data_IF_293238757700
#
_entry.id   IF_293238757700
#
_cell.length_a   1.000
_cell.length_b   1.000
_cell.length_c   1.000
_cell.angle_alpha   90.00
_cell.angle_beta   90.00
_cell.angle_gamma   90.00
#
_symmetry.space_group_name_H-M   'P 1'
#
loop_
_entity.id
_entity.type
_entity.pdbx_description
1 polymer ?
#
# COMPACT_ATOMS: atom_id res chain seq x y z
N UNK A 1 -16.21 -5.21 -10.55
CA UNK A 1 -15.39 -6.34 -9.99
C UNK A 1 -14.02 -5.50 -10.27
N UNK A 2 -12.98 -6.44 -9.00
CA UNK A 2 -11.91 -5.42 -8.19
C UNK A 2 -10.68 -5.89 -9.56
N UNK A 3 -10.03 -4.82 -9.93
CA UNK A 3 -8.96 -4.76 -10.72
C UNK A 3 -7.73 -6.15 -10.05
N UNK A 4 -7.49 -6.58 -10.73
CA UNK A 4 -6.19 -7.84 -10.74
C UNK A 4 -4.95 -7.38 -10.88
N UNK A 5 -3.85 -7.01 -9.90
CA UNK A 5 -2.73 -6.40 -10.43
C UNK A 5 -1.95 -7.63 -10.04
N UNK A 6 -0.87 -7.83 -11.13
CA UNK A 6 0.38 -8.45 -11.33
C UNK A 6 1.46 -7.59 -10.81
N UNK A 7 2.40 -8.53 -9.57
CA UNK A 7 3.51 -8.18 -9.65
C UNK A 7 4.42 -9.15 -8.52
N UNK A 8 5.58 -9.05 -9.05
CA UNK A 8 6.89 -9.53 -7.91
C UNK A 8 7.02 -8.93 -6.98
N UNK A 9 7.67 -10.10 -5.91
CA UNK A 9 8.14 -9.71 -4.49
C UNK A 9 9.58 -10.67 -4.08
N UNK A 10 10.50 -9.93 -4.03
CA UNK A 10 11.93 -10.80 -3.78
C UNK A 10 11.90 -10.54 -2.02
N UNK A 11 11.61 -11.54 -1.44
CA UNK A 11 12.07 -11.14 -0.11
C UNK A 11 13.59 -11.43 0.47
N UNK A 12 13.71 -10.42 1.18
CA UNK A 12 15.41 -10.27 1.72
C UNK A 12 15.81 -11.42 2.41
N UNK A 13 15.33 -12.18 2.83
CA UNK A 13 15.92 -12.86 3.24
C UNK A 13 15.73 -14.87 2.51
N UNK A 14 15.42 -14.61 1.39
CA UNK A 14 14.41 -15.69 0.98
C UNK A 14 15.22 -15.45 -0.85
N UNK A 15 16.12 -15.80 -1.80
CA UNK A 15 16.36 -15.80 -2.71
C UNK A 15 15.73 -16.17 -3.93
N UNK A 16 14.10 -16.25 -3.42
CA UNK A 16 12.87 -16.36 -4.02
C UNK A 16 12.05 -15.18 -4.43
N UNK A 17 12.34 -14.94 -5.67
CA UNK A 17 10.86 -14.11 -6.31
C UNK A 17 9.64 -14.90 -6.67
N UNK A 18 9.11 -14.79 -5.84
CA UNK A 18 7.73 -14.88 -6.11
C UNK A 18 6.87 -14.03 -6.97
N UNK A 19 6.51 -14.18 -8.07
CA UNK A 19 5.20 -13.58 -8.95
C UNK A 19 3.95 -14.00 -8.09
N UNK A 20 3.28 -12.83 -8.61
CA UNK A 20 1.91 -12.78 -7.92
C UNK A 20 1.09 -12.08 -8.24
N UNK A 21 -0.17 -12.67 -8.12
CA UNK A 21 -1.20 -12.30 -9.19
C UNK A 21 -2.42 -11.68 -8.01
N UNK A 22 -2.69 -11.22 -7.08
CA UNK A 22 -3.86 -10.71 -6.52
C UNK A 22 -4.95 -9.47 -6.92
N UNK A 23 -5.93 -9.78 -6.14
CA UNK A 23 -6.96 -8.13 -6.29
C UNK A 23 -5.93 -7.11 -5.54
N UNK A 24 -6.32 -5.80 -6.24
CA UNK A 24 -5.82 -4.60 -5.80
C UNK A 24 -5.37 -4.34 -4.10
N UNK A 25 -6.85 -4.56 -3.52
CA UNK A 25 -6.52 -4.14 -2.27
C UNK A 25 -5.23 -5.32 -1.71
N UNK A 26 -5.49 -6.37 -2.29
CA UNK A 26 -4.62 -7.26 -1.74
C UNK A 26 -3.24 -6.99 -1.79
N UNK A 27 -2.94 -6.59 -2.69
CA UNK A 27 -1.66 -6.03 -3.18
C UNK A 27 -1.13 -4.60 -2.75
N UNK A 28 -2.27 -3.83 -2.30
CA UNK A 28 -2.33 -2.95 -1.58
C UNK A 28 -1.75 -3.21 -0.13
N UNK A 29 -2.53 -4.09 0.53
CA UNK A 29 -1.67 -4.31 1.88
C UNK A 29 -0.24 -5.32 1.98
N UNK A 30 0.03 -5.58 0.95
CA UNK A 30 1.23 -6.60 0.66
C UNK A 30 2.63 -4.97 0.60
N UNK A 31 1.83 -3.95 0.10
CA UNK A 31 2.97 -2.70 -0.35
C UNK A 31 3.79 -2.82 0.53
N UNK A 32 5.21 -2.02 0.97
CA UNK A 32 6.01 -1.74 2.33
C UNK A 32 5.83 -0.37 1.23
N UNK A 33 6.05 0.29 2.87
CA UNK A 33 6.01 2.16 2.94
C UNK A 33 4.07 2.49 1.97
N UNK A 34 3.59 1.59 1.99
CA UNK A 34 2.41 2.57 1.60
C UNK A 34 1.76 2.93 2.15
N UNK A 35 1.46 2.75 4.00
CA UNK A 35 1.09 3.97 4.58
C UNK A 35 2.05 4.48 5.96
N UNK A 36 1.29 5.46 6.77
CA UNK A 36 2.73 6.33 7.35
C UNK A 36 1.68 5.81 8.59
N UNK A 37 2.08 5.35 9.62
CA UNK A 37 1.19 5.11 11.06
C UNK A 37 -0.15 4.47 10.99
N UNK A 38 -0.04 3.64 9.42
CA UNK A 38 -1.29 2.91 9.00
C UNK A 38 -2.55 4.11 8.72
N UNK A 39 -1.88 5.66 8.74
CA UNK A 39 -2.87 6.08 7.33
C UNK A 39 -2.58 6.08 6.32
N UNK A 40 -4.00 5.54 5.67
CA UNK A 40 -3.48 5.55 4.03
C UNK A 40 -3.98 6.54 3.01
N UNK A 41 -3.27 6.87 2.40
CA UNK A 41 -3.14 8.05 1.60
C UNK A 41 -3.74 8.47 0.71
N UNK A 42 -4.10 10.05 0.50
CA UNK A 42 -5.14 10.17 -0.45
C UNK A 42 -4.64 9.57 -2.06
N UNK A 43 -5.84 9.55 -2.61
CA UNK A 43 -5.67 9.01 -4.36
C UNK A 43 -4.06 9.54 -4.98
N UNK A 44 -4.01 10.65 -5.15
CA UNK A 44 -3.07 11.61 -5.64
C UNK A 44 -1.94 11.28 -5.14
N UNK A 45 -1.62 11.11 -4.29
CA UNK A 45 -0.56 10.38 -3.19
C UNK A 45 -0.13 8.76 -3.39
N UNK A 46 -1.35 8.16 -3.66
CA UNK A 46 -1.20 6.26 -3.74
C UNK A 46 -1.12 6.45 -5.45
N UNK A 47 -1.17 7.34 -6.46
CA UNK A 47 -1.14 7.49 -7.64
C UNK A 47 0.37 7.34 -8.09
N UNK A 48 0.62 8.33 -7.24
CA UNK A 48 2.53 8.47 -7.40
C UNK A 48 3.26 7.64 -6.73
N UNK A 49 2.72 6.58 -5.69
CA UNK A 49 3.21 5.32 -5.88
C UNK A 49 3.42 4.27 -6.58
N UNK A 50 1.52 4.40 -7.21
CA UNK A 50 1.73 3.15 -8.12
C UNK A 50 2.05 3.57 -9.33
N UNK A 51 2.61 4.99 -10.12
CA UNK A 51 3.09 5.23 -11.19
C UNK A 51 4.71 4.35 -11.33
N UNK A 52 5.35 4.61 -10.05
CA UNK A 52 6.51 4.56 -9.86
C UNK A 52 7.16 2.94 -10.04
N UNK A 53 6.19 1.75 -10.18
CA UNK A 53 6.29 0.62 -10.66
C UNK A 53 7.24 -0.24 -9.77
N UNK A 54 7.56 0.37 -8.33
CA UNK A 54 8.28 -0.47 -7.69
C UNK A 54 8.13 -0.13 -6.05
N UNK A 55 8.32 -0.78 -5.04
CA UNK A 55 8.33 -0.30 -3.39
C UNK A 55 9.17 -1.27 -2.85
N UNK A 56 9.71 -0.65 -1.74
CA UNK A 56 10.60 -1.60 -0.86
C UNK A 56 12.20 -1.66 -1.26
N UNK A 57 12.56 -2.57 -0.99
CA UNK A 57 14.24 -2.77 -1.21
C UNK A 57 14.96 -2.14 0.43
N UNK A 58 16.49 -2.68 0.38
CA UNK A 58 17.25 -2.51 2.07
C UNK A 58 16.57 -3.58 2.82
N UNK A 59 16.14 -3.64 3.56
CA UNK A 59 15.45 -4.31 4.94
C UNK A 59 14.46 -4.94 5.03
N UNK A 60 13.09 -4.55 3.77
CA UNK A 60 12.09 -4.60 3.17
C UNK A 60 12.21 -5.54 2.01
N UNK A 61 10.99 -6.59 1.94
CA UNK A 61 10.98 -7.15 0.31
C UNK A 61 10.98 -6.29 -0.53
N UNK A 62 11.96 -6.99 -1.94
CA UNK A 62 11.49 -5.68 -3.11
C UNK A 62 10.01 -6.13 -3.81
N UNK A 63 9.05 -4.76 -4.23
CA UNK A 63 8.43 -5.28 -4.86
C UNK A 63 8.67 -4.71 -6.48
N UNK A 64 7.88 -5.25 -7.36
CA UNK A 64 7.77 -4.79 -9.11
C UNK A 64 6.60 -5.10 -9.23
N UNK A 65 6.24 -3.78 -10.32
CA UNK A 65 4.95 -4.16 -10.97
C UNK A 65 5.23 -3.52 -12.45
N UNK A 66 4.08 -3.46 -13.40
CA UNK A 66 3.79 -2.57 -14.53
C UNK A 66 3.39 -1.42 -13.66
N UNK A 67 3.71 -0.21 -14.34
CA UNK A 67 3.43 1.35 -13.77
C UNK A 67 2.12 1.37 -14.53
N UNK A 68 0.85 1.61 -13.05
CA UNK A 68 -0.22 1.95 -13.59
C UNK A 68 -0.92 3.21 -11.77
N UNK A 69 -2.04 3.89 -13.08
CA UNK A 69 -2.99 4.62 -12.38
C UNK A 69 -4.36 3.62 -11.49
N UNK A 70 -4.87 4.13 -10.69
CA UNK A 70 -6.26 4.26 -10.61
C UNK A 70 -7.33 5.54 -10.45
N UNK A 71 -8.77 5.28 -10.67
CA UNK A 71 -8.69 6.50 -11.13
C UNK A 71 -10.80 6.47 -9.61
N UNK A 72 -10.25 7.76 -9.48
CA UNK A 72 -11.17 7.98 -8.42
C UNK A 72 -12.39 7.00 -7.58
N UNK A 73 -13.36 6.71 -8.83
CA UNK A 73 -14.53 5.56 -8.85
C UNK A 73 -13.14 4.10 -8.29
N UNK A 74 -12.46 3.67 -8.77
CA UNK A 74 -11.95 2.27 -7.51
C UNK A 74 -11.00 3.07 -6.54
N UNK A 75 -10.70 4.21 -6.51
CA UNK A 75 -10.41 4.18 -4.83
C UNK A 75 -11.59 4.61 -4.12
N UNK A 76 -12.75 5.18 -4.62
CA UNK A 76 -14.07 4.95 -3.58
C UNK A 76 -14.71 3.42 -3.20
N UNK A 77 -14.24 2.50 -4.27
CA UNK A 77 -14.88 1.24 -4.50
C UNK A 77 -13.79 0.32 -3.26
N UNK A 78 -12.85 0.79 -3.45
CA UNK A 78 -11.44 -0.16 -2.48
C UNK A 78 -11.74 0.10 -1.10
N UNK A 79 -11.87 1.59 -0.78
CA UNK A 79 -11.67 1.86 0.73
C UNK A 79 -12.52 1.29 1.47
N UNK A 80 -13.55 0.68 1.90
CA UNK A 80 -14.75 0.16 2.03
C UNK A 80 -13.72 -1.70 2.68
N UNK A 81 -13.36 -2.04 1.78
CA UNK A 81 -12.07 -3.21 1.58
C UNK A 81 -11.01 -2.85 2.48
N UNK A 82 -10.59 -1.99 2.39
CA UNK A 82 -9.27 -1.18 3.34
C UNK A 82 -9.12 -1.19 4.51
N UNK A 83 -10.24 -0.13 5.04
CA UNK A 83 -10.84 -0.36 6.19
C UNK A 83 -11.42 -1.31 6.83
N UNK A 84 -12.17 -2.57 6.59
CA UNK A 84 -12.78 -3.39 7.21
C UNK A 84 -12.27 -4.55 5.95
N UNK A 85 -10.90 -5.06 6.04
CA UNK A 85 -10.70 -6.08 5.07
C UNK A 85 -10.92 -7.57 5.90
N UNK A 86 -11.10 -8.37 5.44
CA UNK A 86 -11.00 -9.73 5.51
C UNK A 86 -9.50 -10.40 6.51
N UNK A 87 -9.22 -10.04 7.48
CA UNK A 87 -8.11 -10.70 7.67
C UNK A 87 -7.68 -12.29 7.94
N UNK A 88 -8.62 -12.87 8.09
CA UNK A 88 -8.52 -14.76 7.31
C UNK A 88 -7.85 -14.74 6.55
N UNK A 89 -8.02 -14.22 5.43
CA UNK A 89 -7.39 -14.23 3.81
C UNK A 89 -6.51 -13.31 3.90
N UNK A 90 -6.07 -12.26 3.94
CA UNK A 90 -4.84 -11.50 4.20
C UNK A 90 -4.25 -11.81 5.11
N UNK A 91 -3.82 -12.30 6.35
CA UNK A 91 -2.70 -12.90 7.07
C UNK A 91 -1.96 -13.81 6.36
N UNK A 92 -2.91 -14.66 5.32
CA UNK A 92 -2.25 -15.96 4.82
C UNK A 92 -0.99 -14.94 3.34
N UNK A 93 -0.93 -14.21 2.76
CA UNK A 93 -0.60 -14.15 1.73
C UNK A 93 0.26 -12.51 1.82
N UNK A 94 0.33 -11.87 3.19
CA UNK A 94 1.61 -10.51 3.04
C UNK A 94 2.59 -11.46 3.60
N UNK A 95 3.35 -10.69 3.42
CA UNK A 95 4.61 -11.09 4.03
C UNK A 95 5.32 -10.28 5.26
N UNK A 96 4.35 -9.43 5.73
CA UNK A 96 4.43 -9.22 7.48
C UNK A 96 3.13 -8.79 8.09
N UNK A 97 2.82 -8.80 9.30
CA UNK A 97 1.36 -8.37 9.94
C UNK A 97 1.63 -6.98 10.01
N UNK A 98 0.49 -6.52 9.70
CA UNK A 98 -0.20 -5.42 9.45
C UNK A 98 -1.73 -4.96 10.19
N UNK A 99 -1.69 -3.61 10.67
CA UNK A 99 -2.40 -3.45 11.18
C UNK A 99 -3.67 -2.93 10.51
N UNK A 100 -4.87 -2.61 10.37
CA UNK A 100 -6.08 -2.01 10.01
C UNK A 100 -5.69 -0.31 9.37
N UNK A 101 -5.92 -0.26 7.67
CA UNK A 101 -5.83 1.13 8.12
C UNK A 101 -6.57 2.14 8.24
N UNK A 102 -6.33 2.88 8.28
CA UNK A 102 -7.63 4.42 8.46
C UNK A 102 -7.45 5.21 7.75
N UNK A 103 -7.85 6.40 7.72
CA UNK A 103 -7.86 7.98 6.99
C UNK A 103 -7.87 8.72 8.24
N UNK A 104 -7.00 10.21 7.06
CA UNK A 104 -7.16 11.25 7.63
C UNK A 104 -7.21 12.46 6.94
N UNK A 105 -8.03 12.96 6.64
CA UNK A 105 -8.77 13.73 5.61
C UNK A 105 -7.55 15.32 5.88
N UNK A 106 -7.18 15.23 7.16
CA UNK A 106 -6.33 16.78 7.38
C UNK A 106 -5.33 16.72 6.39
N UNK A 107 -4.79 15.68 5.95
CA UNK A 107 -3.75 15.68 5.34
C UNK A 107 -4.01 15.38 3.70
N UNK A 108 -5.24 15.12 3.33
CA UNK A 108 -5.53 15.21 2.20
C UNK A 108 -4.82 16.45 0.73
N UNK A 109 -4.99 17.51 1.72
CA UNK A 109 -4.39 18.53 0.70
C UNK A 109 -3.12 18.92 0.55
N UNK A 110 -1.82 17.45 0.90
CA UNK A 110 -1.00 17.80 0.96
C UNK A 110 -0.09 16.79 -0.13
N UNK A 111 0.67 17.68 -1.55
CA UNK A 111 0.54 17.08 -2.83
C UNK A 111 1.82 16.04 -2.89
N UNK A 112 3.09 16.28 -2.09
CA UNK A 112 4.41 15.85 -1.70
C UNK A 112 4.36 14.38 -0.72
N UNK A 113 4.01 13.26 -1.21
CA UNK A 113 4.45 11.98 -0.88
C UNK A 113 5.42 11.94 0.42
N UNK A 114 6.74 12.98 -0.02
CA UNK A 114 7.67 12.60 1.47
C UNK A 114 6.94 13.42 2.54
N UNK A 115 6.76 15.16 2.26
CA UNK A 115 5.67 15.77 3.36
C UNK A 115 4.54 15.35 3.89
N UNK A 116 3.96 14.52 3.38
CA UNK A 116 2.47 13.47 4.03
C UNK A 116 3.14 12.38 4.92
N UNK A 117 4.28 11.86 4.76
CA UNK A 117 4.76 10.54 5.06
C UNK A 117 5.45 11.48 6.33
N UNK A 118 6.28 12.69 6.19
CA UNK A 118 6.64 13.09 7.70
C UNK A 118 5.30 13.64 8.81
N UNK A 119 4.59 14.33 8.19
CA UNK A 119 3.48 15.27 8.63
C UNK A 119 2.50 13.83 9.54
N UNK A 120 2.37 13.04 8.38
CA UNK A 120 1.60 12.21 9.23
C UNK A 120 2.25 11.25 10.90
N UNK A 121 3.45 11.05 10.17
CA UNK A 121 4.31 10.66 11.41
C UNK A 121 4.51 11.43 12.82
N UNK A 122 4.69 12.68 12.53
CA UNK A 122 4.53 13.05 13.42
C UNK A 122 2.96 13.49 14.44
N UNK A 123 2.09 13.20 13.61
CA UNK A 123 0.30 13.25 14.60
C UNK A 123 0.29 11.99 15.08
N UNK A 124 0.51 10.91 14.57
CA UNK A 124 0.23 9.31 14.91
C UNK A 124 1.34 8.55 15.19
N UNK A 125 2.53 9.04 14.75
CA UNK A 125 4.03 8.54 15.20
C UNK A 125 3.77 8.51 16.83
N UNK A 126 4.02 6.93 17.48
CA UNK A 126 4.14 6.77 18.98
C UNK A 126 5.38 7.10 19.51
N UNK A 127 5.16 8.08 20.61
CA UNK A 127 6.67 8.42 20.83
C UNK A 127 7.61 7.27 21.64
#
# INVERSE_FOLDING_TARGET
MERIVKYSRQDWCKCECGEREEPLTTFLYDLPNLTACNIFPPLHILNILLLRGWAGGGMSPKFSWKAFEISELEYQEMLPKLLYPNWQILHKKLWRIRLPMKLDSEFDSICDRYTWMTLVSEKHGIK
#
